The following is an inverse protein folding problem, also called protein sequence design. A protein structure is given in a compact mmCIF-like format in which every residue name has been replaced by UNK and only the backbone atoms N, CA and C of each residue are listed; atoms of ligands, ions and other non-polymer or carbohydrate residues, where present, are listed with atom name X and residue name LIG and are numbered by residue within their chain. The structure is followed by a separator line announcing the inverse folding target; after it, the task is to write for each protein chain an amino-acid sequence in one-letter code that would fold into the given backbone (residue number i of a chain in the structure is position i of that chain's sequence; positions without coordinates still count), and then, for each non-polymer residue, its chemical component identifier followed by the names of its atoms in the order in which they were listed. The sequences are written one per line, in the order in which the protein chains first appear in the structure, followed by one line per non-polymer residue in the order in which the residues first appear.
data_IF_336936126537
#
_entry.id   IF_336936126537
#
_cell.length_a   1.000
_cell.length_b   1.000
_cell.length_c   1.000
_cell.angle_alpha   90.00
_cell.angle_beta   90.00
_cell.angle_gamma   90.00
#
_symmetry.space_group_name_H-M   'P 1'
#
loop_
_entity.id
_entity.type
_entity.pdbx_description
1 polymer ?
#
# COMPACT_ATOMS: atom_id res chain seq x y z
N UNK A 1 13.34 14.89 9.95
CA UNK A 1 11.82 14.24 9.95
C UNK A 1 12.05 13.08 8.84
N UNK A 2 11.74 11.92 9.86
CA UNK A 2 12.01 10.54 9.29
C UNK A 2 11.64 10.05 8.58
N UNK A 3 11.96 9.30 6.87
CA UNK A 3 11.57 9.25 5.67
C UNK A 3 10.44 8.04 5.72
N UNK A 4 10.13 7.28 7.27
CA UNK A 4 9.37 6.35 7.86
C UNK A 4 8.08 6.95 8.18
N UNK A 5 8.04 8.41 8.70
CA UNK A 5 7.46 9.44 9.22
C UNK A 5 6.29 9.73 7.66
N UNK A 6 7.57 10.26 6.76
CA UNK A 6 7.02 10.41 5.92
C UNK A 6 6.15 10.07 4.74
N UNK A 7 6.55 8.30 4.64
CA UNK A 7 6.19 7.21 4.28
C UNK A 7 4.88 7.11 4.83
N UNK A 8 4.40 7.38 5.66
CA UNK A 8 3.06 6.99 6.42
C UNK A 8 2.20 7.99 6.19
N UNK A 9 2.42 8.98 6.58
CA UNK A 9 2.06 10.40 5.92
C UNK A 9 1.15 10.25 4.33
N UNK A 10 2.58 10.28 3.56
CA UNK A 10 1.56 9.85 2.75
C UNK A 10 1.15 8.88 2.01
N UNK A 11 0.93 7.67 2.59
CA UNK A 11 0.14 6.61 2.41
C UNK A 11 -1.50 7.30 3.15
N UNK A 12 -1.48 7.51 4.38
CA UNK A 12 -2.43 8.04 5.09
C UNK A 12 -3.67 9.32 4.24
N UNK A 13 -2.26 10.37 3.64
CA UNK A 13 -2.86 11.18 2.83
C UNK A 13 -3.48 10.35 1.91
N UNK A 14 -2.99 9.28 0.79
CA UNK A 14 -3.44 8.65 0.23
C UNK A 14 -4.07 7.61 0.37
N UNK A 15 -5.69 7.64 1.67
CA UNK A 15 -5.86 6.44 1.97
C UNK A 15 -7.01 5.79 0.89
N UNK A 16 -6.44 4.28 0.99
CA UNK A 16 -6.92 3.17 -0.03
C UNK A 16 -6.34 3.68 -1.40
N UNK A 17 -5.14 4.11 -1.75
CA UNK A 17 -4.39 3.82 -2.99
C UNK A 17 -3.44 3.19 -2.75
N UNK A 18 -3.36 2.02 -3.66
CA UNK A 18 -2.22 1.02 -4.15
C UNK A 18 -1.23 1.76 -4.64
N UNK A 19 0.14 1.76 -3.94
CA UNK A 19 1.31 2.12 -4.23
C UNK A 19 2.42 1.34 -4.19
N UNK A 20 3.00 0.72 -5.76
CA UNK A 20 4.52 -0.18 -5.45
C UNK A 20 5.98 0.86 -5.18
N UNK A 21 6.62 0.24 -4.82
CA UNK A 21 8.03 0.66 -4.03
C UNK A 21 8.72 1.25 -4.91
N UNK A 22 8.63 1.25 -6.53
CA UNK A 22 9.10 2.42 -7.54
C UNK A 22 8.20 3.44 -7.23
N UNK A 23 6.86 3.74 -7.12
CA UNK A 23 6.06 5.04 -7.43
C UNK A 23 6.05 5.59 -5.70
N UNK A 24 6.23 4.71 -4.90
CA UNK A 24 6.55 5.43 -3.72
C UNK A 24 7.44 6.00 -3.37
N UNK A 25 8.63 4.85 -4.21
CA UNK A 25 10.19 5.66 -3.73
C UNK A 25 10.63 7.62 -4.83
N UNK A 26 9.46 7.50 -5.65
CA UNK A 26 9.51 8.42 -6.44
C UNK A 26 9.13 9.85 -5.99
N UNK A 27 7.75 9.17 -5.45
CA UNK A 27 6.75 10.05 -4.71
C UNK A 27 7.62 10.82 -2.94
N UNK A 28 8.28 9.79 -2.72
CA UNK A 28 8.98 10.29 -1.32
C UNK A 28 10.68 10.69 -1.61
N UNK A 29 11.10 10.91 -2.98
CA UNK A 29 12.40 11.33 -3.02
C UNK A 29 13.29 10.08 -2.80
N UNK A 30 13.04 8.70 -2.64
CA UNK A 30 13.96 7.66 -2.06
C UNK A 30 14.16 7.00 -3.67
N UNK A 31 15.05 5.87 -3.26
CA UNK A 31 15.16 4.86 -4.05
C UNK A 31 14.14 3.68 -3.74
N UNK A 32 13.47 2.75 -3.90
CA UNK A 32 12.67 1.74 -4.43
C UNK A 32 13.44 0.41 -2.98
N UNK A 33 14.64 0.30 -3.12
CA UNK A 33 15.26 -0.01 -1.74
C UNK A 33 14.49 0.23 -0.53
N UNK A 34 14.80 1.52 -0.71
CA UNK A 34 14.82 2.17 0.72
C UNK A 34 13.25 2.16 1.08
N UNK A 35 12.83 2.58 -0.02
CA UNK A 35 10.78 2.60 -0.03
C UNK A 35 10.52 0.87 0.67
N UNK A 36 11.07 -0.08 -0.08
CA UNK A 36 10.93 -1.16 0.38
C UNK A 36 11.53 -1.43 2.13
N UNK A 37 11.73 -1.25 2.40
CA UNK A 37 12.61 -1.52 3.75
C UNK A 37 11.71 -0.91 4.78
N UNK A 38 11.41 0.68 4.44
CA UNK A 38 10.24 1.31 5.50
C UNK A 38 9.09 0.57 5.19
N UNK A 39 8.64 0.19 4.22
CA UNK A 39 7.44 -0.24 4.40
C UNK A 39 7.45 -1.89 5.03
N UNK A 40 8.23 -2.23 4.79
CA UNK A 40 8.38 -3.88 5.66
C UNK A 40 8.78 -3.60 6.78
N UNK A 41 9.09 -2.18 7.24
CA UNK A 41 9.14 -2.07 8.83
C UNK A 41 7.48 -1.59 9.20
N UNK A 42 7.10 -0.69 8.48
CA UNK A 42 5.84 -0.71 8.50
C UNK A 42 4.64 -1.19 8.41
N UNK A 43 4.65 -2.16 7.53
CA UNK A 43 3.89 -3.52 7.20
C UNK A 43 3.94 -4.27 8.80
N UNK A 44 4.66 -4.07 9.85
CA UNK A 44 4.46 -4.55 11.32
C UNK A 44 2.83 -4.10 11.70
N UNK A 45 2.68 -2.98 11.53
CA UNK A 45 1.49 -2.62 12.24
C UNK A 45 0.20 -3.30 10.83
N UNK A 46 -0.60 -2.91 12.20
CA UNK A 46 -2.33 -3.82 11.10
C UNK A 46 -2.71 -2.39 10.38
N UNK A 47 -2.06 -0.98 10.28
CA UNK A 47 -2.39 -0.01 9.59
C UNK A 47 -2.14 0.01 8.04
N UNK A 48 -1.12 -0.93 7.57
CA UNK A 48 -0.42 -0.74 6.61
C UNK A 48 -0.76 -2.32 5.96
N UNK A 49 -1.19 -2.50 4.57
CA UNK A 49 -1.17 -3.36 3.98
C UNK A 49 -0.38 -3.67 2.96
N UNK A 50 0.52 -4.98 2.68
CA UNK A 50 1.38 -4.60 1.29
C UNK A 50 1.01 -6.42 1.14
N UNK A 51 0.33 -5.94 -0.44
CA UNK A 51 -0.21 -7.11 -0.86
C UNK A 51 0.19 -6.93 -2.90
N UNK A 52 0.01 -8.10 -3.33
CA UNK A 52 0.06 -7.90 -4.89
C UNK A 52 -1.31 -7.49 -5.38
N UNK A 53 -1.49 -6.06 -6.15
CA UNK A 53 -2.53 -5.21 -6.34
C UNK A 53 -1.82 -4.67 -7.67
N UNK A 54 -2.63 -4.06 -8.24
CA UNK A 54 -2.10 -3.21 -9.41
C UNK A 54 -2.06 -1.55 -8.76
N UNK A 55 -0.84 -1.50 -9.21
CA UNK A 55 -0.43 0.03 -9.12
C UNK A 55 -1.43 1.32 -8.93
N UNK A 56 -1.56 2.25 -8.18
CA UNK A 56 -2.47 3.23 -8.89
C UNK A 56 -1.56 4.28 -9.64
N UNK A 57 -0.66 4.42 -9.42
CA UNK A 57 0.28 5.32 -10.21
C UNK A 57 0.82 4.77 -11.89
N UNK A 58 1.55 3.54 -11.89
CA UNK A 58 2.22 3.09 -12.65
C UNK A 58 1.43 1.95 -13.24
N UNK A 59 0.30 1.21 -12.92
CA UNK A 59 -0.97 0.68 -13.41
C UNK A 59 -0.54 -1.07 -13.54
N UNK A 60 1.10 -0.93 -13.24
CA UNK A 60 1.45 -2.40 -13.07
C UNK A 60 1.22 -3.51 -11.83
N UNK A 61 0.59 -4.39 -12.30
CA UNK A 61 0.43 -5.45 -11.49
C UNK A 61 2.16 -6.06 -10.13
N UNK A 62 1.98 -5.17 -9.52
CA UNK A 62 3.26 -5.89 -8.55
C UNK A 62 3.07 -5.72 -6.83
N UNK A 63 3.77 -5.91 -6.19
CA UNK A 63 3.86 -5.69 -4.75
C UNK A 63 3.37 -4.38 -4.28
N UNK A 64 2.40 -3.87 -3.85
CA UNK A 64 2.09 -2.54 -3.56
C UNK A 64 1.85 -3.09 -1.98
N UNK A 65 1.85 -0.98 -1.51
CA UNK A 65 1.72 -0.81 0.09
C UNK A 65 0.27 0.10 -0.01
N UNK A 66 -0.50 -0.39 1.06
CA UNK A 66 -1.60 0.73 0.91
C UNK A 66 -1.95 1.15 2.86
N UNK A 67 -1.98 2.23 2.82
CA UNK A 67 -2.62 2.51 4.31
C UNK A 67 -4.43 2.09 4.71
N UNK A 68 -4.39 0.86 5.42
CA UNK A 68 -6.04 0.72 5.81
C UNK A 68 -6.93 1.46 6.79
N UNK A 69 -7.91 2.19 6.08
CA UNK A 69 -8.32 3.15 7.05
C UNK A 69 -9.68 2.25 7.89
N UNK A 70 -8.93 1.75 9.14
CA UNK A 70 -9.18 0.85 10.37
C UNK A 70 -9.34 -0.52 9.71
N UNK A 71 -8.78 -1.43 10.94
CA UNK A 71 -8.59 -2.99 10.75
C UNK A 71 -10.14 -3.36 10.18
N UNK A 72 -10.96 -2.90 10.49
CA UNK A 72 -12.20 -3.43 10.34
C UNK A 72 -12.93 -3.61 8.70
N UNK A 73 -12.55 -2.45 8.01
CA UNK A 73 -12.91 -2.73 6.33
C UNK A 73 -12.02 -3.26 5.53
N UNK A 74 -10.72 -4.07 6.18
CA UNK A 74 -10.15 -4.48 5.13
C UNK A 74 -10.82 -6.29 4.64
N UNK A 75 -11.58 -7.04 5.73
CA UNK A 75 -12.49 -8.33 5.57
C UNK A 75 -13.41 -8.06 4.63
N UNK A 76 -13.78 -6.95 4.09
CA UNK A 76 -15.13 -6.83 2.84
C UNK A 76 -15.20 -6.90 2.14
N UNK A 77 -13.65 -6.51 1.13
CA UNK A 77 -13.38 -6.82 0.16
C UNK A 77 -12.94 -8.12 -0.75
N UNK A 78 -12.54 -8.54 -0.15
CA UNK A 78 -12.31 -10.36 -0.32
C UNK A 78 -12.99 -10.97 -0.41
N UNK A 79 -14.36 -10.38 0.04
CA UNK A 79 -15.92 -11.30 -0.60
C UNK A 79 -15.92 -10.66 -1.53
N UNK A 80 -16.07 -9.25 -2.16
CA UNK A 80 -16.57 -8.96 -3.48
C UNK A 80 -15.88 -9.20 -4.47
N UNK A 81 -14.35 -9.87 -4.60
CA UNK A 81 -13.84 -10.28 -5.69
C UNK A 81 -14.33 -11.69 -6.22
N UNK A 82 -14.64 -12.84 -5.22
CA UNK A 82 -15.22 -13.99 -5.09
C UNK A 82 -16.89 -13.90 -5.50
N UNK A 83 -17.94 -13.22 -5.67
CA UNK A 83 -19.08 -13.28 -5.56
C UNK A 83 -19.48 -12.66 -7.01
N UNK A 84 -18.39 -12.39 -7.81
CA UNK A 84 -18.32 -12.03 -9.13
C UNK A 84 -18.43 -13.07 -10.50
N UNK A 85 -18.30 -14.50 -9.86
CA UNK A 85 -17.44 -16.04 -10.90
C UNK A 85 -18.33 -16.87 -9.84
N UNK A 86 -19.55 -16.93 -9.51
CA UNK A 86 -20.44 -18.34 -9.90
C UNK A 86 -21.66 -17.42 -9.96
N UNK A 87 -22.48 -18.14 -11.10
CA UNK A 87 -23.54 -17.99 -11.35
C UNK A 87 -24.41 -16.75 -12.32
#
# INVERSE_FOLDING_TARGET
MDPADRARGFLILHESADFCDDCLGRALGITAAEARTIVASLAKSSAILRDRWTCKSCRKHALVTRAIPNATFALNRRSRGRLGRLA
#
